data_IF_758163320163
#
_entry.id   IF_758163320163
#
_cell.length_a   1.000
_cell.length_b   1.000
_cell.length_c   1.000
_cell.angle_alpha   90.00
_cell.angle_beta   90.00
_cell.angle_gamma   90.00
#
_symmetry.space_group_name_H-M   'P 1'
#
loop_
_entity.id
_entity.type
_entity.pdbx_description
1 polymer ?
#
# COMPACT_ATOMS: atom_id res chain seq x y z
N UNK A 1 -17.14 4.42 34.11
CA UNK A 1 -16.18 4.00 33.75
C UNK A 1 -16.78 4.22 32.00
N UNK A 2 -16.29 4.81 31.07
CA UNK A 2 -16.96 5.33 29.64
C UNK A 2 -15.85 4.17 28.65
N UNK A 3 -16.79 3.05 28.48
CA UNK A 3 -16.34 2.18 27.57
C UNK A 3 -15.97 2.38 26.16
N UNK A 4 -14.81 2.41 25.57
CA UNK A 4 -14.53 3.30 24.51
C UNK A 4 -14.64 2.39 23.18
N UNK A 5 -15.60 2.35 22.67
CA UNK A 5 -16.43 1.01 21.85
C UNK A 5 -15.08 1.38 20.80
N UNK A 6 -14.37 -0.37 20.91
CA UNK A 6 -14.13 -0.82 19.93
C UNK A 6 -13.96 -0.70 18.65
N UNK A 7 -13.51 0.08 17.99
CA UNK A 7 -13.48 -0.31 16.35
C UNK A 7 -13.86 -1.03 16.03
N UNK A 8 -14.67 -1.32 15.08
CA UNK A 8 -14.60 -2.79 14.37
C UNK A 8 -13.02 -2.90 13.57
N UNK A 9 -12.65 -3.94 13.40
CA UNK A 9 -11.74 -4.30 12.70
C UNK A 9 -12.19 -4.44 11.37
N UNK A 10 -11.78 -2.86 10.13
CA UNK A 10 -11.84 -2.69 9.11
C UNK A 10 -11.43 -3.83 7.82
N UNK A 11 -12.03 -4.50 7.09
CA UNK A 11 -11.18 -4.94 6.20
C UNK A 11 -10.51 -3.98 5.38
N UNK A 12 -9.18 -4.28 5.05
CA UNK A 12 -8.55 -3.81 4.26
C UNK A 12 -8.36 -4.49 2.85
N UNK A 13 -9.01 -3.99 1.77
CA UNK A 13 -8.36 -4.32 0.21
C UNK A 13 -7.59 -3.72 -0.67
N UNK A 14 -6.83 -4.81 -2.00
CA UNK A 14 -6.18 -3.98 -2.52
C UNK A 14 -6.45 -4.71 -4.06
N UNK A 15 -6.99 -3.95 -4.64
CA UNK A 15 -6.97 -4.78 -6.35
C UNK A 15 -5.62 -5.46 -6.83
N UNK A 16 -6.37 -5.90 -7.75
CA UNK A 16 -5.06 -6.35 -8.71
C UNK A 16 -4.29 -5.60 -9.08
N UNK A 17 -4.90 -4.84 -10.35
CA UNK A 17 -3.51 -4.01 -10.66
C UNK A 17 -2.79 -2.94 -9.85
N UNK A 18 -3.29 -2.53 -8.87
CA UNK A 18 -2.48 -2.02 -8.25
C UNK A 18 -1.09 -2.88 -7.32
N UNK A 19 -1.38 -4.49 -7.20
CA UNK A 19 -0.72 -5.47 -6.90
C UNK A 19 0.64 -5.47 -7.89
N UNK A 20 0.22 -5.15 -8.88
CA UNK A 20 0.61 -5.96 -10.48
C UNK A 20 1.56 -4.24 -11.04
N UNK A 21 1.61 -3.49 -10.37
CA UNK A 21 1.92 -1.74 -10.44
C UNK A 21 3.66 -2.04 -9.03
N UNK A 22 2.95 -2.10 -8.09
CA UNK A 22 3.92 -2.32 -7.09
C UNK A 22 5.11 -3.59 -7.36
N UNK A 23 4.73 -4.79 -8.00
CA UNK A 23 5.39 -5.96 -8.35
C UNK A 23 6.46 -5.49 -9.29
N UNK A 24 5.87 -4.75 -10.62
CA UNK A 24 6.73 -4.61 -11.66
C UNK A 24 7.49 -3.41 -11.53
N UNK A 25 6.81 -2.34 -10.50
CA UNK A 25 8.30 -1.55 -9.65
C UNK A 25 9.00 -2.22 -8.96
N UNK A 26 9.00 -3.12 -8.17
CA UNK A 26 10.06 -3.91 -7.82
C UNK A 26 10.84 -4.64 -8.80
N UNK A 27 10.65 -5.26 -9.44
CA UNK A 27 11.33 -6.13 -10.75
C UNK A 27 11.85 -5.41 -11.36
N UNK A 28 11.84 -3.78 -11.73
CA UNK A 28 12.56 -3.14 -12.09
C UNK A 28 13.91 -2.60 -10.88
N UNK A 29 14.02 -2.65 -9.98
CA UNK A 29 15.17 -1.95 -8.75
C UNK A 29 16.60 -3.36 -9.35
N UNK A 30 17.36 -2.95 -9.65
CA UNK A 30 18.88 -3.11 -10.07
C UNK A 30 18.52 -4.48 -9.29
N UNK A 31 18.44 -4.59 -7.78
CA UNK A 31 19.21 -5.14 -6.93
C UNK A 31 17.74 -6.05 -5.89
N UNK A 32 16.85 -5.89 -6.79
CA UNK A 32 15.79 -6.67 -6.41
C UNK A 32 15.22 -8.02 -5.80
N UNK A 33 15.02 -8.53 -4.98
CA UNK A 33 14.97 -9.95 -4.57
C UNK A 33 13.81 -10.64 -5.54
N UNK A 34 12.84 -9.43 -5.75
CA UNK A 34 11.87 -9.95 -6.68
C UNK A 34 12.09 -10.23 -8.18
N UNK A 35 13.50 -9.45 -8.30
CA UNK A 35 14.28 -9.66 -9.84
C UNK A 35 13.84 -11.13 -10.24
N UNK A 36 13.35 -12.04 -11.34
CA UNK A 36 13.04 -13.09 -11.78
C UNK A 36 12.54 -14.16 -11.13
N UNK A 37 11.61 -13.47 -10.13
CA UNK A 37 11.10 -14.57 -9.47
C UNK A 37 9.67 -14.80 -10.39
N UNK A 38 8.83 -15.97 -10.33
CA UNK A 38 7.26 -16.01 -11.09
C UNK A 38 6.73 -14.95 -10.23
N UNK A 39 5.90 -14.80 -11.67
CA UNK A 39 4.29 -13.44 -11.03
C UNK A 39 3.59 -13.41 -9.93
N UNK A 40 3.37 -14.99 -9.95
CA UNK A 40 2.37 -15.60 -8.31
C UNK A 40 2.98 -15.56 -7.34
N UNK A 41 4.79 -15.65 -7.27
CA UNK A 41 5.38 -15.74 -5.95
C UNK A 41 6.06 -14.65 -6.22
N UNK A 42 5.91 -13.35 -6.66
CA UNK A 42 6.38 -11.87 -6.57
C UNK A 42 5.22 -11.10 -5.91
N UNK A 43 3.77 -11.29 -6.11
CA UNK A 43 2.49 -11.21 -6.29
C UNK A 43 2.26 -11.44 -4.38
N UNK A 44 2.47 -12.48 -4.03
CA UNK A 44 2.68 -12.93 -2.77
C UNK A 44 4.08 -12.63 -1.65
N UNK A 45 4.59 -12.35 -2.30
CA UNK A 45 5.63 -11.22 -1.73
C UNK A 45 5.82 -9.83 -1.48
N UNK A 46 4.58 -9.02 -2.49
CA UNK A 46 4.32 -7.55 -2.74
C UNK A 46 3.14 -7.88 -0.88
N UNK A 47 1.97 -8.26 -1.15
CA UNK A 47 1.20 -8.81 -0.18
C UNK A 47 1.53 -8.90 1.24
N UNK A 48 2.40 -9.76 1.31
CA UNK A 48 3.58 -10.22 2.56
C UNK A 48 4.13 -8.74 3.07
N UNK A 49 5.04 -8.10 2.77
CA UNK A 49 5.49 -6.16 2.60
C UNK A 49 4.45 -5.47 2.96
N UNK A 50 3.27 -5.58 1.95
CA UNK A 50 1.99 -5.00 2.70
C UNK A 50 1.30 -5.26 3.90
N UNK A 51 1.00 -6.55 4.40
CA UNK A 51 0.78 -6.89 5.60
C UNK A 51 1.64 -6.52 6.89
N UNK A 52 2.95 -7.06 6.82
CA UNK A 52 3.85 -6.37 7.85
C UNK A 52 3.73 -4.82 7.82
N UNK A 53 3.47 -4.13 6.72
CA UNK A 53 3.85 -2.88 7.36
C UNK A 53 2.50 -2.28 7.58
N UNK A 54 1.45 -2.57 7.84
CA UNK A 54 0.32 -2.08 8.31
C UNK A 54 0.15 -2.94 9.55
N UNK A 55 0.48 -3.87 10.01
CA UNK A 55 0.64 -4.71 11.17
C UNK A 55 1.44 -4.08 12.35
N UNK A 56 2.61 -3.44 11.59
CA UNK A 56 3.44 -2.68 12.53
C UNK A 56 3.21 -1.60 13.20
N UNK A 57 1.87 -0.70 12.38
CA UNK A 57 1.41 0.73 12.52
C UNK A 57 0.69 -0.21 14.38
N UNK A 58 0.36 1.04 15.21
CA UNK A 58 -0.46 0.68 16.74
C UNK A 58 -1.83 0.71 16.31
N UNK A 59 -2.52 -0.04 17.04
CA UNK A 59 -3.86 -0.34 16.91
C UNK A 59 -4.97 0.74 16.71
N UNK A 60 -5.01 1.35 15.40
CA UNK A 60 -6.48 2.06 15.05
C UNK A 60 -5.59 3.50 14.39
N UNK A 61 -4.34 3.34 14.41
CA UNK A 61 -3.74 4.19 13.68
C UNK A 61 -3.67 4.32 12.34
N UNK A 62 -4.37 3.42 11.81
CA UNK A 62 -4.40 2.93 10.12
C UNK A 62 -6.19 3.98 10.21
N UNK A 63 -6.24 4.53 9.42
CA UNK A 63 -7.54 5.44 8.94
C UNK A 63 -7.43 6.27 7.42
N UNK A 64 -8.35 6.24 7.21
CA UNK A 64 -8.58 7.29 5.93
C UNK A 64 -7.65 8.12 5.86
N UNK A 65 -7.14 8.20 4.55
CA UNK A 65 -5.92 9.00 4.29
C UNK A 65 -4.55 8.71 5.06
N UNK A 66 -4.33 7.36 5.59
CA UNK A 66 -2.94 6.89 6.60
C UNK A 66 -2.20 6.79 4.95
N UNK A 67 -1.22 7.17 4.82
CA UNK A 67 0.30 6.84 3.78
C UNK A 67 1.26 5.89 4.69
N UNK A 68 1.50 4.78 4.14
CA UNK A 68 2.15 4.01 5.25
C UNK A 68 3.19 2.90 3.95
N UNK A 69 4.90 3.55 4.10
CA UNK A 69 5.66 2.69 3.55
C UNK A 69 5.52 1.08 3.50
N UNK A 70 6.00 0.44 2.72
CA UNK A 70 5.67 -0.78 2.49
C UNK A 70 6.92 -1.37 1.58
N UNK A 71 7.76 -0.74 0.80
CA UNK A 71 9.11 -1.13 0.08
C UNK A 71 9.80 -0.19 -0.37
N UNK A 72 11.25 -0.51 -0.95
CA UNK A 72 11.46 0.78 -1.44
C UNK A 72 10.49 1.39 -2.68
N UNK A 73 10.53 3.16 -2.26
CA UNK A 73 9.74 3.61 -3.10
C UNK A 73 8.03 2.94 -3.55
N UNK A 74 7.72 2.14 -2.31
CA UNK A 74 6.48 1.97 -2.28
C UNK A 74 5.52 2.24 -0.91
N UNK A 75 4.45 3.14 -1.26
CA UNK A 75 3.82 3.34 0.09
C UNK A 75 2.51 3.00 -0.60
N UNK A 76 1.34 2.67 0.43
CA UNK A 76 -0.21 2.19 0.80
C UNK A 76 -0.69 3.32 1.07
N UNK A 77 -1.51 4.32 0.18
CA UNK A 77 -2.33 5.18 0.56
C UNK A 77 -3.54 4.94 1.10
N UNK A 78 -4.20 4.77 2.00
CA UNK A 78 -5.32 3.70 2.98
C UNK A 78 -6.72 4.70 2.60
N UNK A 79 -7.95 4.58 1.60
CA UNK A 79 -8.93 5.11 1.49
C UNK A 79 -10.30 4.67 1.56
N UNK A 80 -11.58 4.98 1.79
CA UNK A 80 -12.68 4.35 1.45
C UNK A 80 -12.37 3.16 0.61
N UNK A 81 -13.13 2.17 0.56
CA UNK A 81 -13.40 1.31 -1.00
C UNK A 81 -14.30 2.29 -1.76
N UNK A 82 -14.05 2.29 -3.07
CA UNK A 82 -14.96 2.89 -3.91
C UNK A 82 -14.88 4.65 -3.68
N UNK A 83 -13.82 4.66 -3.19
CA UNK A 83 -14.04 6.42 -3.55
C UNK A 83 -13.97 6.96 -4.94
N UNK A 84 -13.34 6.26 -5.51
CA UNK A 84 -12.72 6.31 -7.08
C UNK A 84 -13.91 6.05 -7.83
N UNK A 85 -14.81 4.84 -7.27
CA UNK A 85 -15.77 4.68 -8.17
C UNK A 85 -17.22 5.55 -8.56
N UNK A 86 -17.18 6.07 -9.28
CA UNK A 86 -18.21 7.35 -9.72
C UNK A 86 -19.28 7.13 -9.85
N UNK A 87 -20.62 7.35 -8.81
CA UNK A 87 -21.98 7.04 -9.26
C UNK A 87 -22.05 5.34 -8.68
N UNK A 88 -21.33 4.09 -8.23
CA UNK A 88 -21.41 3.20 -7.73
C UNK A 88 -22.00 2.91 -5.86
N UNK A 89 -22.75 2.91 -5.60
CA UNK A 89 -22.82 2.92 -3.90
C UNK A 89 -22.31 1.57 -3.62
N UNK A 90 -20.65 1.56 -3.03
CA UNK A 90 -20.13 0.43 -2.81
C UNK A 90 -19.39 1.28 -1.48
N UNK A 91 -19.85 1.62 -0.54
CA UNK A 91 -19.90 2.08 0.97
C UNK A 91 -20.15 0.81 1.67
N UNK A 92 -19.26 -0.31 1.49
CA UNK A 92 -19.58 -1.38 2.55
C UNK A 92 -18.45 -0.92 3.83
N UNK A 93 -18.02 -0.37 4.39
CA UNK A 93 -17.10 -0.26 5.35
C UNK A 93 -15.51 -0.23 5.17
N UNK A 94 -15.30 -1.06 4.24
CA UNK A 94 -13.92 -1.45 3.80
C UNK A 94 -13.18 -0.44 3.01
N UNK A 95 -11.59 -0.14 3.58
CA UNK A 95 -10.85 0.50 3.08
C UNK A 95 -9.99 -0.25 1.88
N UNK A 96 -9.39 0.76 1.38
CA UNK A 96 -8.82 0.12 -0.03
C UNK A 96 -7.28 0.60 -0.26
N UNK A 97 -6.74 0.12 -0.31
CA UNK A 97 -4.96 0.59 -0.73
C UNK A 97 -4.81 1.04 -1.86
N UNK A 98 -4.74 2.44 -1.99
CA UNK A 98 -4.33 2.71 -3.54
C UNK A 98 -2.15 2.15 -3.23
N UNK A 99 -1.79 2.10 -4.58
CA UNK A 99 -0.67 1.94 -4.38
C UNK A 99 0.58 2.94 -4.85
N UNK A 100 0.47 4.15 -4.37
CA UNK A 100 1.86 5.04 -4.56
C UNK A 100 3.25 4.61 -4.98
N UNK A 101 3.65 4.54 -6.06
CA UNK A 101 5.20 4.44 -6.71
C UNK A 101 6.22 5.83 -7.16
N UNK A 102 7.36 6.01 -6.29
CA UNK A 102 8.38 7.09 -7.05
C UNK A 102 9.04 6.19 -8.35
N UNK A 103 8.51 6.98 -9.27
CA UNK A 103 9.34 6.08 -10.37
C UNK A 103 11.12 6.65 -10.73
N UNK A 104 11.21 7.47 -9.60
CA UNK A 104 12.43 7.58 -10.20
C UNK A 104 13.33 7.64 -8.91
N UNK A 105 15.27 7.40 -9.03
CA UNK A 105 15.46 7.12 -8.09
C UNK A 105 15.90 8.63 -7.42
N UNK A 106 16.75 8.60 -6.40
CA UNK A 106 17.65 9.91 -6.19
C UNK A 106 19.07 10.22 -6.76
N UNK A 107 19.36 10.97 -7.62
CA UNK A 107 20.62 11.32 -8.34
C UNK A 107 21.16 11.89 -7.29
N UNK A 108 22.38 11.90 -6.58
CA UNK A 108 23.05 12.69 -6.19
C UNK A 108 23.75 14.03 -6.63
N UNK A 109 24.03 13.90 -7.79
CA UNK A 109 24.58 14.90 -8.85
C UNK A 109 24.03 16.14 -9.02
N UNK A 110 22.44 15.99 -8.85
CA UNK A 110 21.34 17.04 -9.43
C UNK A 110 20.39 17.27 -7.97
N UNK A 111 20.81 17.61 -6.49
CA UNK A 111 20.04 17.65 -5.59
C UNK A 111 20.19 19.36 -5.59
N UNK A 112 18.53 19.71 -4.69
CA UNK A 112 18.18 21.31 -4.39
C UNK A 112 18.20 20.95 -2.98
N UNK A 113 18.97 22.23 -2.02
CA UNK A 113 18.08 22.37 -0.76
C UNK A 113 16.58 22.59 -0.71
N UNK A 114 16.18 22.43 0.21
CA UNK A 114 14.18 22.64 0.40
C UNK A 114 14.23 22.83 2.03
#
# INVERSE_FOLDING_TARGET
MLSIPKRPIREIVISEPDLQVALSHLQGLPFSKTKGMPDQWGREWVLQCLREALEQLPKGAIGERSCVPFGPSLWALVVPFGIDLAGADHQDGRLQVWVLTRPVGTDPLTITSV
#
